data_IF_470281853882
#
_entry.id   IF_470281853882
#
_cell.length_a   1.000
_cell.length_b   1.000
_cell.length_c   1.000
_cell.angle_alpha   90.00
_cell.angle_beta   90.00
_cell.angle_gamma   90.00
#
_symmetry.space_group_name_H-M   'P 1'
#
loop_
_entity.id
_entity.type
_entity.pdbx_description
1 polymer ?
#
# COMPACT_ATOMS: atom_id res chain seq x y z
N UNK A 1 28.60 10.06 -5.86
CA UNK A 1 27.76 10.02 -6.55
C UNK A 1 27.53 8.23 -7.59
N UNK A 2 28.32 7.97 -8.21
CA UNK A 2 28.36 6.51 -8.68
C UNK A 2 28.38 5.66 -7.69
N UNK A 3 29.03 5.35 -6.28
CA UNK A 3 28.31 4.62 -5.08
C UNK A 3 26.75 4.31 -5.14
N UNK A 4 26.53 5.56 -4.79
CA UNK A 4 24.75 5.10 -4.53
C UNK A 4 23.96 4.62 -5.79
N UNK A 5 24.58 4.69 -7.07
CA UNK A 5 23.58 4.23 -8.45
C UNK A 5 24.20 2.74 -8.29
N UNK A 6 25.53 2.15 -8.01
CA UNK A 6 25.99 0.83 -7.41
C UNK A 6 25.35 0.43 -6.54
N UNK A 7 25.03 0.99 -5.52
CA UNK A 7 24.39 0.71 -3.84
C UNK A 7 22.80 0.21 -4.02
N UNK A 8 22.22 1.16 -4.73
CA UNK A 8 20.57 1.21 -5.23
C UNK A 8 20.34 0.24 -5.94
N UNK A 9 21.26 0.07 -7.38
CA UNK A 9 20.98 -1.49 -7.73
C UNK A 9 21.31 -2.46 -7.32
N UNK A 10 22.15 -2.54 -6.14
CA UNK A 10 22.31 -3.98 -5.49
C UNK A 10 21.03 -3.96 -4.80
N UNK A 11 20.91 -3.25 -4.16
CA UNK A 11 19.55 -2.99 -2.95
C UNK A 11 18.33 -3.65 -3.71
N UNK A 12 17.91 -3.33 -4.77
CA UNK A 12 16.83 -3.47 -5.98
C UNK A 12 17.23 -4.78 -6.47
N UNK A 13 18.55 -4.78 -6.80
CA UNK A 13 18.18 -6.59 -6.94
C UNK A 13 18.48 -7.51 -5.80
N UNK A 14 18.37 -7.13 -4.59
CA UNK A 14 18.16 -7.99 -3.91
C UNK A 14 16.72 -7.56 -3.33
N UNK A 15 16.03 -6.91 -3.11
CA UNK A 15 14.65 -6.62 -2.21
C UNK A 15 13.90 -7.60 -3.28
N UNK A 16 13.23 -7.68 -4.33
CA UNK A 16 12.55 -9.34 -4.50
C UNK A 16 12.88 -10.81 -3.76
N UNK A 17 14.32 -10.48 -3.69
CA UNK A 17 14.68 -12.46 -2.93
C UNK A 17 14.11 -11.95 -1.70
N UNK A 18 13.90 -11.07 -1.00
CA UNK A 18 13.85 -10.65 0.46
C UNK A 18 12.13 -10.76 0.86
N UNK A 19 11.21 -10.50 -0.33
CA UNK A 19 10.13 -9.92 -0.02
C UNK A 19 9.41 -11.03 -0.40
N UNK A 20 9.80 -12.08 -1.62
CA UNK A 20 9.50 -13.21 -1.92
C UNK A 20 9.73 -13.88 -0.81
N UNK A 21 10.80 -14.29 -0.24
CA UNK A 21 11.57 -14.99 0.65
C UNK A 21 10.71 -15.20 2.54
N UNK A 22 10.78 -13.58 2.82
CA UNK A 22 9.90 -13.32 3.76
C UNK A 22 8.11 -14.00 3.91
N UNK A 23 7.54 -13.14 2.27
CA UNK A 23 5.91 -14.23 2.10
C UNK A 23 5.73 -15.33 1.83
N UNK A 24 7.00 -16.08 1.33
CA UNK A 24 6.90 -17.66 1.54
C UNK A 24 6.74 -18.28 2.84
N UNK A 25 8.27 -17.65 3.64
CA UNK A 25 8.64 -18.58 4.91
C UNK A 25 7.33 -17.86 5.63
N UNK A 26 6.22 -17.22 6.19
CA UNK A 26 4.93 -16.91 6.94
C UNK A 26 4.15 -18.02 6.85
N UNK A 27 3.71 -18.98 5.91
CA UNK A 27 2.72 -20.14 5.82
C UNK A 27 3.53 -21.34 6.75
N UNK A 28 4.92 -21.22 7.13
CA UNK A 28 6.02 -22.46 7.52
C UNK A 28 5.69 -22.25 8.98
N UNK A 29 5.79 -21.18 9.25
CA UNK A 29 5.68 -20.25 10.68
C UNK A 29 4.48 -20.10 11.42
N UNK A 30 3.54 -20.00 10.70
CA UNK A 30 2.26 -19.97 11.23
C UNK A 30 1.19 -21.12 11.51
N UNK A 31 0.52 -21.48 11.71
CA UNK A 31 -0.84 -22.28 11.77
C UNK A 31 -1.62 -21.46 10.84
N UNK A 32 -2.38 -22.28 10.10
CA UNK A 32 -3.44 -21.59 9.36
C UNK A 32 -4.44 -20.83 9.56
N UNK A 33 -4.74 -20.75 10.78
CA UNK A 33 -5.66 -20.55 11.96
C UNK A 33 -4.79 -18.88 12.26
N UNK A 34 -3.25 -18.79 12.62
CA UNK A 34 -2.91 -17.68 12.72
C UNK A 34 -2.65 -16.99 11.55
N UNK A 35 -2.66 -17.70 10.67
CA UNK A 35 -2.25 -16.86 9.09
C UNK A 35 -2.84 -15.22 9.08
N UNK A 36 -4.17 -15.05 9.61
CA UNK A 36 -4.96 -13.69 9.23
C UNK A 36 -4.11 -13.21 10.54
N UNK A 37 -4.10 -13.32 11.70
CA UNK A 37 -3.50 -12.48 12.80
C UNK A 37 -1.53 -12.15 12.49
N UNK A 38 -0.84 -13.27 11.77
CA UNK A 38 0.28 -13.72 11.35
C UNK A 38 0.67 -11.89 10.01
N UNK A 39 -0.62 -12.09 9.36
CA UNK A 39 -0.74 -10.93 8.32
C UNK A 39 -1.39 -9.34 8.18
N UNK A 40 -2.01 -9.50 9.65
CA UNK A 40 -2.24 -8.05 10.39
C UNK A 40 -1.17 -7.90 10.97
N UNK A 41 -0.30 -8.42 11.93
CA UNK A 41 0.97 -7.76 12.18
C UNK A 41 2.02 -7.71 11.62
N UNK A 42 2.09 -8.46 10.63
CA UNK A 42 3.19 -7.97 9.04
C UNK A 42 3.26 -6.26 8.80
N UNK A 43 1.38 -6.04 8.43
CA UNK A 43 0.98 -3.93 8.08
C UNK A 43 1.63 -3.93 9.32
N UNK A 44 0.81 -4.26 10.34
CA UNK A 44 1.38 -3.48 11.21
C UNK A 44 2.68 -2.76 11.42
N UNK A 45 3.20 -3.86 12.08
CA UNK A 45 4.76 -4.11 11.77
C UNK A 45 5.80 -2.87 10.37
N UNK A 46 4.89 -3.17 9.30
CA UNK A 46 5.50 -2.48 8.06
C UNK A 46 5.07 -0.55 8.39
N UNK A 47 3.86 -0.64 8.46
CA UNK A 47 3.77 0.73 9.09
C UNK A 47 4.57 1.73 10.23
N UNK A 48 4.37 0.58 11.66
CA UNK A 48 4.91 1.05 12.52
C UNK A 48 7.26 1.58 11.97
N UNK A 49 7.62 0.34 11.02
CA UNK A 49 8.64 0.92 10.89
C UNK A 49 8.84 1.92 9.78
N UNK A 50 7.97 2.04 9.32
CA UNK A 50 7.66 3.36 8.37
C UNK A 50 7.74 4.26 9.39
N UNK A 51 6.83 4.40 10.25
CA UNK A 51 6.51 5.30 11.09
C UNK A 51 7.75 6.18 11.99
N UNK A 52 8.62 4.87 12.63
CA UNK A 52 9.04 4.84 13.93
C UNK A 52 10.63 5.12 12.70
N UNK A 53 10.96 4.06 11.88
CA UNK A 53 12.37 4.41 11.31
C UNK A 53 12.51 5.88 10.13
N UNK A 54 11.42 6.17 9.70
CA UNK A 54 11.67 7.32 9.08
C UNK A 54 11.96 8.46 9.92
N UNK A 55 11.48 8.26 11.18
CA UNK A 55 11.51 9.67 11.97
C UNK A 55 13.02 9.17 12.24
N UNK A 56 13.64 8.24 13.21
CA UNK A 56 14.99 7.95 13.85
C UNK A 56 15.89 8.19 12.42
N UNK A 57 15.32 7.75 11.10
CA UNK A 57 16.56 7.94 10.15
C UNK A 57 16.69 9.46 10.10
N UNK A 58 15.21 9.56 9.86
CA UNK A 58 16.02 11.34 9.36
C UNK A 58 16.36 12.15 10.91
N UNK A 59 16.16 11.75 11.90
CA UNK A 59 16.69 12.44 13.25
C UNK A 59 18.32 12.15 13.43
N UNK A 60 18.79 11.01 12.83
CA UNK A 60 20.18 10.65 12.92
C UNK A 60 21.04 11.34 12.01
N UNK A 61 19.98 11.16 10.80
CA UNK A 61 20.83 11.51 10.25
C UNK A 61 20.82 14.04 10.06
N UNK A 62 20.30 14.17 10.90
CA UNK A 62 20.16 15.44 10.95
C UNK A 62 21.40 15.79 12.17
N UNK A 63 21.13 14.86 12.89
CA UNK A 63 22.18 15.15 13.78
C UNK A 63 23.24 14.79 14.26
N UNK A 64 23.40 13.26 13.58
CA UNK A 64 24.85 12.87 13.44
C UNK A 64 25.59 12.33 12.05
N UNK A 65 24.85 13.32 11.19
CA UNK A 65 25.23 12.68 9.80
C UNK A 65 24.87 11.90 9.16
N UNK A 66 24.83 11.96 7.94
CA UNK A 66 24.33 10.35 7.09
C UNK A 66 25.52 9.21 7.52
N UNK A 67 26.57 9.19 7.65
CA UNK A 67 27.48 8.08 7.69
C UNK A 67 27.19 7.66 8.91
N UNK A 68 26.66 7.95 10.43
CA UNK A 68 26.22 7.61 11.27
C UNK A 68 24.74 6.55 11.14
N UNK A 69 24.19 7.21 10.66
CA UNK A 69 22.45 6.78 10.02
C UNK A 69 22.73 5.72 9.00
N UNK A 70 23.66 5.52 7.93
CA UNK A 70 24.13 4.25 6.95
C UNK A 70 24.98 3.23 8.24
N UNK A 71 25.23 3.35 9.03
CA UNK A 71 25.78 2.52 10.24
C UNK A 71 24.65 1.97 10.97
N UNK A 72 24.23 2.92 12.12
CA UNK A 72 22.72 2.26 12.54
C UNK A 72 22.05 1.46 11.66
N UNK A 73 21.46 1.81 10.44
CA UNK A 73 21.01 0.67 9.28
C UNK A 73 21.58 -0.37 9.46
N UNK A 74 23.07 -0.56 8.58
CA UNK A 74 23.58 -1.79 8.90
C UNK A 74 23.62 -2.76 9.70
N UNK A 75 23.74 -1.82 11.08
CA UNK A 75 23.51 -2.83 12.40
C UNK A 75 22.67 -3.67 12.32
N UNK A 76 21.44 -2.33 12.21
CA UNK A 76 19.61 -2.77 11.83
C UNK A 76 19.41 -4.51 10.68
N UNK A 77 20.10 -4.28 9.53
CA UNK A 77 20.00 -5.45 8.99
C UNK A 77 20.89 -6.88 9.44
N UNK A 78 22.38 -6.58 10.24
CA UNK A 78 22.66 -7.72 10.63
C UNK A 78 21.86 -8.32 12.32
N UNK A 79 21.71 -7.50 12.81
CA UNK A 79 20.42 -8.12 13.71
C UNK A 79 19.00 -8.68 12.93
N UNK A 80 18.62 -8.10 12.37
CA UNK A 80 17.80 -8.89 11.29
C UNK A 80 18.09 -10.20 10.89
N UNK A 81 19.16 -10.48 10.04
CA UNK A 81 19.79 -11.59 9.60
C UNK A 81 19.89 -12.40 10.81
N UNK A 82 20.59 -11.97 12.04
CA UNK A 82 20.08 -13.00 13.60
C UNK A 82 19.21 -13.33 13.84
N UNK A 83 17.95 -12.93 13.85
CA UNK A 83 16.79 -13.14 14.18
C UNK A 83 16.37 -13.62 13.09
N UNK A 84 16.71 -13.80 11.64
CA UNK A 84 15.97 -15.23 10.81
C UNK A 84 16.86 -15.91 10.98
N UNK A 85 17.70 -16.24 11.49
CA UNK A 85 18.69 -17.46 11.25
C UNK A 85 18.58 -18.21 12.85
N UNK A 86 17.65 -17.63 13.69
CA UNK A 86 17.19 -18.37 14.75
C UNK A 86 15.82 -18.78 14.49
N UNK A 87 15.29 -18.51 13.58
CA UNK A 87 13.61 -18.99 13.26
C UNK A 87 13.77 -20.53 12.94
N UNK A 88 12.70 -20.89 13.44
CA UNK A 88 12.88 -22.45 13.60
C UNK A 88 11.08 -22.73 12.90
N UNK A 89 11.33 -23.55 11.92
CA UNK A 89 9.94 -24.04 11.26
C UNK A 89 9.26 -25.15 11.74
N UNK A 90 7.78 -24.65 12.09
CA UNK A 90 7.37 -25.43 12.66
C UNK A 90 7.09 -26.64 12.11
N UNK A 91 7.73 -27.25 10.71
CA UNK A 91 7.49 -28.27 10.03
C UNK A 91 8.65 -28.70 10.11
N UNK A 92 9.92 -28.35 10.71
CA UNK A 92 10.97 -28.91 10.58
C UNK A 92 12.12 -28.66 9.16
N UNK A 93 11.66 -28.42 8.68
CA UNK A 93 12.44 -27.70 7.25
C UNK A 93 11.83 -26.12 6.79
N UNK A 94 12.25 -25.83 6.04
CA UNK A 94 12.09 -24.24 5.34
C UNK A 94 11.65 -24.15 3.49
N UNK A 95 12.29 -25.66 3.37
CA UNK A 95 12.07 -26.26 1.72
C UNK A 95 10.21 -25.91 1.90
N UNK A 96 10.05 -25.23 0.71
CA UNK A 96 8.95 -25.20 -0.50
C UNK A 96 8.84 -26.64 -0.72
N UNK A 97 7.26 -27.15 -0.06
CA UNK A 97 6.84 -28.14 -0.47
C UNK A 97 6.96 -28.67 -2.26
N UNK A 98 8.21 -29.60 -3.02
CA UNK A 98 8.43 -29.36 -4.46
C UNK A 98 6.65 -30.24 -4.91
N UNK A 99 5.77 -29.07 -5.49
CA UNK A 99 5.68 -29.12 -6.04
C UNK A 99 5.92 -28.98 -7.68
N UNK A 100 6.08 -30.25 -8.33
CA UNK A 100 6.20 -30.11 -9.72
C UNK A 100 6.07 -29.14 -10.40
N UNK A 101 7.18 -28.09 -10.66
CA UNK A 101 6.87 -27.05 -11.29
C UNK A 101 6.97 -27.44 -12.79
N UNK A 102 6.26 -28.26 -13.07
CA UNK A 102 5.77 -28.18 -14.79
C UNK A 102 5.92 -26.97 -15.28
N UNK A 103 6.57 -27.40 -16.35
CA UNK A 103 7.56 -26.03 -17.23
C UNK A 103 6.74 -25.89 -18.45
N UNK A 104 5.69 -26.10 -18.64
CA UNK A 104 4.39 -26.43 -19.27
C UNK A 104 3.57 -24.69 -18.49
N UNK A 105 4.04 -24.44 -17.14
CA UNK A 105 3.26 -23.25 -16.82
C UNK A 105 4.23 -22.43 -16.49
N UNK A 106 4.74 -21.88 -17.64
CA UNK A 106 5.10 -20.60 -17.96
C UNK A 106 4.19 -19.41 -17.75
N UNK A 107 3.59 -19.00 -16.25
CA UNK A 107 2.93 -18.10 -16.21
C UNK A 107 3.04 -17.01 -17.26
N UNK A 108 1.88 -16.83 -18.67
CA UNK A 108 2.13 -15.73 -19.18
C UNK A 108 1.85 -14.79 -18.73
N UNK A 109 2.23 -13.76 -18.45
CA UNK A 109 2.11 -12.24 -17.24
C UNK A 109 0.83 -11.60 -18.31
N UNK A 110 1.16 -11.40 -19.62
CA UNK A 110 0.10 -10.61 -20.18
C UNK A 110 -1.20 -11.66 -20.22
N UNK A 111 -1.03 -12.78 -20.13
CA UNK A 111 -2.89 -13.73 -20.31
C UNK A 111 -3.24 -13.44 -19.07
N UNK A 112 -2.27 -13.65 -17.90
CA UNK A 112 -3.06 -13.45 -16.65
C UNK A 112 -3.54 -12.27 -16.01
N UNK A 113 -2.83 -10.93 -16.61
CA UNK A 113 -3.25 -9.61 -16.77
C UNK A 113 -3.97 -9.07 -17.53
N UNK A 114 -4.43 -10.23 -18.19
CA UNK A 114 -5.72 -9.95 -19.20
C UNK A 114 -6.76 -10.53 -18.58
N UNK A 115 -7.04 -11.51 -18.02
CA UNK A 115 -7.56 -12.34 -17.68
C UNK A 115 -8.37 -11.26 -15.89
N UNK A 116 -7.15 -11.03 -15.19
CA UNK A 116 -7.35 -10.00 -14.57
C UNK A 116 -8.59 -8.84 -14.37
N UNK A 117 -8.43 -8.20 -15.92
CA UNK A 117 -8.43 -6.96 -16.17
C UNK A 117 -10.31 -7.31 -16.75
N UNK A 118 -9.98 -8.53 -17.64
CA UNK A 118 -11.37 -9.22 -17.87
C UNK A 118 -12.65 -9.28 -16.70
N UNK A 119 -12.14 -9.93 -16.07
CA UNK A 119 -12.95 -10.30 -14.95
C UNK A 119 -13.12 -9.12 -13.67
N UNK A 120 -12.25 -8.25 -13.72
CA UNK A 120 -12.54 -7.08 -13.20
C UNK A 120 -13.62 -5.99 -14.11
N UNK A 121 -13.50 -5.87 -15.12
CA UNK A 121 -14.63 -5.14 -15.95
C UNK A 121 -16.22 -6.46 -16.08
N UNK A 122 -16.06 -7.75 -15.58
CA UNK A 122 -17.43 -8.06 -15.23
C UNK A 122 -18.24 -7.68 -13.91
N UNK A 123 -17.39 -7.37 -13.25
CA UNK A 123 -17.71 -6.81 -11.65
C UNK A 123 -17.75 -4.96 -11.37
N UNK A 124 -18.41 -4.21 -11.46
CA UNK A 124 -18.58 -2.68 -11.31
C UNK A 124 -18.29 -2.46 -10.23
N UNK A 125 -18.32 -2.83 -9.04
CA UNK A 125 -17.24 -2.91 -7.97
C UNK A 125 -15.85 -3.09 -7.94
N UNK A 126 -15.30 -3.77 -8.36
CA UNK A 126 -14.14 -4.47 -8.61
C UNK A 126 -13.20 -3.70 -9.79
N UNK A 127 -13.75 -2.91 -10.67
CA UNK A 127 -13.25 -2.17 -11.86
C UNK A 127 -13.25 -0.98 -10.63
N UNK A 128 -14.18 -0.87 -10.23
CA UNK A 128 -14.44 0.79 -9.85
C UNK A 128 -13.30 0.70 -8.25
N UNK A 129 -12.85 0.00 -7.86
CA UNK A 129 -12.01 0.10 -7.04
C UNK A 129 -10.44 -0.36 -7.71
N UNK A 130 -10.54 -0.74 -8.79
CA UNK A 130 -9.01 -0.50 -9.49
C UNK A 130 -9.08 0.98 -10.26
N UNK A 131 -9.65 1.71 -10.39
CA UNK A 131 -9.74 2.61 -11.02
C UNK A 131 -9.93 3.71 -9.91
N UNK A 132 -10.53 4.08 -8.74
CA UNK A 132 -10.16 4.35 -7.55
C UNK A 132 -8.40 4.13 -7.37
N UNK A 133 -7.89 3.56 -7.26
CA UNK A 133 -6.23 2.98 -6.84
C UNK A 133 -5.58 3.73 -8.26
N UNK A 134 -5.76 3.63 -9.31
CA UNK A 134 -5.22 4.42 -10.41
C UNK A 134 -5.52 5.54 -10.23
N UNK A 135 -6.57 6.72 -9.80
CA UNK A 135 -6.61 8.06 -9.50
C UNK A 135 -5.69 8.58 -8.70
N UNK A 136 -6.01 7.59 -7.73
CA UNK A 136 -5.20 8.25 -6.31
C UNK A 136 -3.46 8.38 -7.17
N UNK A 137 -3.19 6.78 -7.42
CA UNK A 137 -1.96 6.83 -7.56
C UNK A 137 -1.57 8.13 -8.43
N UNK A 138 -1.96 8.56 -9.52
CA UNK A 138 -1.95 9.98 -10.01
C UNK A 138 -1.53 11.19 -9.53
N UNK A 139 -1.75 11.27 -8.18
CA UNK A 139 -1.22 12.43 -7.85
C UNK A 139 -0.19 11.82 -5.98
N UNK A 140 -0.82 10.51 -6.15
CA UNK A 140 0.08 9.80 -4.76
C UNK A 140 1.37 9.46 -5.07
N UNK A 141 1.38 9.54 -6.02
CA UNK A 141 2.88 9.09 -6.44
C UNK A 141 3.92 10.01 -6.73
N UNK A 142 3.55 11.59 -7.28
CA UNK A 142 3.92 12.52 -6.93
C UNK A 142 4.43 12.81 -5.76
N UNK A 143 3.77 12.23 -4.53
CA UNK A 143 3.76 12.67 -3.21
C UNK A 143 5.16 11.62 -2.39
N UNK A 144 5.76 10.52 -3.38
CA UNK A 144 6.67 10.35 -3.19
C UNK A 144 8.25 11.73 -3.21
N UNK A 145 8.06 12.02 -4.09
CA UNK A 145 9.08 13.39 -4.51
C UNK A 145 9.07 14.42 -3.67
N UNK A 146 7.49 14.69 -3.63
CA UNK A 146 7.27 16.34 -3.54
C UNK A 146 7.82 16.33 -1.59
N UNK A 147 7.54 14.67 -0.81
CA UNK A 147 7.90 14.81 0.99
C UNK A 147 9.45 15.26 0.74
N UNK A 148 10.14 14.95 0.23
CA UNK A 148 11.99 15.62 -0.09
C UNK A 148 11.85 16.76 -0.11
N UNK A 149 11.17 17.22 -1.34
CA UNK A 149 11.34 18.72 -2.30
C UNK A 149 10.44 19.45 -0.67
N UNK A 150 9.38 19.10 -0.29
CA UNK A 150 9.15 19.94 1.00
C UNK A 150 9.82 20.41 1.97
N UNK A 151 10.35 19.13 2.85
CA UNK A 151 11.53 18.93 3.47
C UNK A 151 12.65 19.99 3.29
N UNK A 152 13.46 19.77 2.29
CA UNK A 152 14.64 20.52 1.78
C UNK A 152 14.28 21.83 1.31
N UNK A 153 13.60 22.20 0.38
CA UNK A 153 13.32 23.01 -0.39
C UNK A 153 12.04 24.06 0.14
N UNK A 154 10.79 23.66 0.76
CA UNK A 154 10.28 24.44 1.32
C UNK A 154 9.80 25.05 2.55
N UNK A 155 10.15 24.16 3.46
CA UNK A 155 10.20 24.56 4.84
C UNK A 155 11.57 24.00 5.41
N UNK A 156 12.62 23.95 4.56
CA UNK A 156 14.29 24.19 5.17
C UNK A 156 14.73 23.25 6.42
N UNK A 157 13.96 21.97 6.10
CA UNK A 157 14.56 21.16 7.58
C UNK A 157 15.35 19.74 7.13
N UNK A 158 15.17 20.03 6.02
CA UNK A 158 16.11 18.96 5.53
C UNK A 158 15.84 17.75 6.01
N UNK A 159 16.67 16.54 6.02
CA UNK A 159 16.20 14.86 6.54
C UNK A 159 15.48 15.04 7.91
N UNK A 160 15.59 16.00 8.93
CA UNK A 160 15.04 15.58 9.77
C UNK A 160 13.29 15.90 9.74
N UNK A 161 13.27 16.95 8.46
CA UNK A 161 11.74 17.40 8.27
C UNK A 161 11.39 16.25 7.27
N UNK A 162 12.17 15.42 6.44
CA UNK A 162 11.47 14.12 5.76
C UNK A 162 11.29 13.34 6.74
N UNK A 163 11.98 12.85 7.83
CA UNK A 163 11.37 11.90 8.63
C UNK A 163 10.12 12.18 9.32
N UNK A 164 9.96 13.25 9.79
CA UNK A 164 8.95 13.93 10.52
C UNK A 164 7.24 13.53 9.62
N UNK A 165 7.94 14.13 8.25
CA UNK A 165 6.94 13.54 7.73
C UNK A 165 6.20 12.40 6.94
N UNK A 166 7.31 11.47 6.63
CA UNK A 166 7.05 9.98 6.67
C UNK A 166 7.17 9.17 7.99
N UNK A 167 7.31 9.94 9.11
CA UNK A 167 6.26 9.72 10.58
C UNK A 167 4.71 9.54 10.50
N UNK A 168 4.61 11.24 10.62
CA UNK A 168 3.10 11.46 10.77
C UNK A 168 2.49 10.96 9.65
N UNK A 169 2.93 10.52 8.42
CA UNK A 169 1.95 10.05 7.15
C UNK A 169 2.22 8.23 7.92
N UNK A 170 3.04 7.69 8.56
CA UNK A 170 2.86 6.43 8.95
C UNK A 170 1.52 6.11 10.11
N UNK A 171 1.93 7.11 10.99
CA UNK A 171 0.77 7.15 12.32
C UNK A 171 -0.32 7.11 11.82
N UNK A 172 -0.26 8.22 10.83
CA UNK A 172 -2.15 8.71 9.86
C UNK A 172 -2.85 7.22 9.50
N UNK A 173 -1.52 6.24 8.45
CA UNK A 173 -1.85 5.15 7.51
C UNK A 173 -2.94 4.32 9.45
N UNK A 174 -1.87 4.12 10.03
CA UNK A 174 -2.04 3.00 11.61
C UNK A 174 -3.66 3.21 11.86
N UNK A 175 -3.78 4.64 12.00
CA UNK A 175 -4.77 5.37 12.39
C UNK A 175 -6.02 4.78 11.91
N UNK A 176 -6.08 4.97 10.76
CA UNK A 176 -6.67 4.56 9.30
C UNK A 176 -7.19 3.65 9.01
N UNK A 177 -5.91 2.70 9.70
CA UNK A 177 -6.30 0.94 8.99
C UNK A 177 -7.01 0.42 10.30
N UNK A 178 -6.75 1.38 11.91
CA UNK A 178 -7.77 0.46 13.00
C UNK A 178 -9.36 1.29 13.21
N UNK A 179 -9.43 2.72 12.53
CA UNK A 179 -10.96 2.88 11.88
C UNK A 179 -11.01 2.59 10.92
N UNK A 180 -10.27 1.98 9.85
CA UNK A 180 -11.04 1.30 8.66
C UNK A 180 -11.76 -0.28 8.98
N UNK A 181 -10.59 -0.54 10.11
CA UNK A 181 -10.93 -2.16 10.43
C UNK A 181 -12.61 -2.14 11.10
N UNK A 182 -12.75 -1.04 11.91
CA UNK A 182 -13.67 -0.87 12.96
C UNK A 182 -14.92 -0.36 12.37
N UNK A 183 -14.70 0.51 11.39
CA UNK A 183 -16.04 0.97 10.44
C UNK A 183 -16.48 -0.47 9.69
N UNK A 184 -15.75 -1.20 8.97
CA UNK A 184 -15.84 -2.23 7.89
C UNK A 184 -16.50 -3.47 9.29
N UNK A 185 -16.35 -3.34 10.09
CA UNK A 185 -17.51 -4.52 11.11
C UNK A 185 -19.07 -4.14 11.27
N UNK A 186 -19.20 -2.72 10.87
CA UNK A 186 -20.33 -1.67 11.70
C UNK A 186 -21.27 -1.22 10.30
N UNK A 187 -20.70 -1.00 9.03
CA UNK A 187 -21.47 -0.10 8.38
C UNK A 187 -21.90 -1.04 7.12
N UNK A 188 -22.93 -0.90 6.49
CA UNK A 188 -23.22 -1.94 5.24
C UNK A 188 -22.88 -0.95 4.25
N UNK A 189 -22.85 -2.07 2.96
CA UNK A 189 -22.62 -1.62 1.58
C UNK A 189 -22.99 0.10 1.22
N UNK A 190 -24.00 0.18 1.22
CA UNK A 190 -24.04 1.59 1.10
C UNK A 190 -23.78 2.91 1.70
N UNK A 191 -23.30 2.63 2.99
CA UNK A 191 -22.64 3.36 3.79
C UNK A 191 -20.99 2.97 3.76
N UNK A 192 -20.65 2.24 3.36
CA UNK A 192 -19.29 1.91 2.49
C UNK A 192 -18.52 2.79 1.95
N UNK A 193 -19.53 2.74 0.71
CA UNK A 193 -19.31 3.55 -0.66
C UNK A 193 -19.33 5.58 -0.49
N UNK A 194 -20.28 5.56 0.41
CA UNK A 194 -20.32 6.89 1.05
C UNK A 194 -19.09 7.16 2.18
N UNK A 195 -18.80 6.55 2.75
CA UNK A 195 -17.32 6.22 3.44
C UNK A 195 -15.90 6.59 2.47
N UNK A 196 -15.99 5.89 1.53
CA UNK A 196 -14.39 5.99 0.52
C UNK A 196 -14.89 7.24 -0.38
N UNK A 197 -15.83 7.74 -0.56
CA UNK A 197 -16.53 9.11 -1.41
C UNK A 197 -15.83 9.96 -0.03
N UNK A 198 -16.00 9.91 1.15
CA UNK A 198 -15.75 11.26 1.63
C UNK A 198 -14.57 10.89 1.96
N UNK A 199 -13.95 9.80 2.11
CA UNK A 199 -12.27 9.53 2.77
C UNK A 199 -11.51 10.17 1.41
N UNK A 200 -11.18 9.79 0.18
CA UNK A 200 -10.56 10.59 -0.92
C UNK A 200 -11.04 12.60 -0.98
N UNK A 201 -12.21 12.81 -1.03
CA UNK A 201 -12.34 13.79 -0.69
C UNK A 201 -11.54 14.49 0.32
N UNK A 202 -11.37 13.71 1.51
CA UNK A 202 -10.47 14.23 3.03
C UNK A 202 -9.49 13.96 2.46
N UNK A 203 -8.83 12.69 2.01
CA UNK A 203 -7.30 12.87 2.07
C UNK A 203 -6.84 13.87 0.82
N UNK A 204 -7.69 13.88 -0.04
CA UNK A 204 -7.32 15.21 -1.47
C UNK A 204 -7.22 16.83 -1.17
N UNK A 205 -8.01 16.79 -0.38
CA UNK A 205 -8.66 17.94 0.28
C UNK A 205 -7.17 18.44 1.02
N UNK A 206 -7.31 17.94 2.37
CA UNK A 206 -6.28 17.99 3.67
C UNK A 206 -4.53 17.74 2.77
N UNK A 207 -4.10 16.91 1.77
CA UNK A 207 -3.33 17.33 0.91
C UNK A 207 -3.18 18.49 0.50
N UNK A 208 -4.17 19.06 -0.56
CA UNK A 208 -4.19 20.65 -0.88
C UNK A 208 -3.48 21.43 0.04
N UNK A 209 -4.23 21.11 1.37
CA UNK A 209 -4.22 22.53 2.45
C UNK A 209 -2.50 22.40 2.89
N UNK A 210 -2.20 21.18 3.17
CA UNK A 210 -0.80 20.30 3.32
C UNK A 210 0.53 21.11 2.66
N UNK A 211 -0.29 21.17 1.08
CA UNK A 211 0.70 21.98 0.25
C UNK A 211 1.00 23.22 0.02
N UNK A 212 -0.22 23.93 0.55
CA UNK A 212 -0.64 25.35 0.59
C UNK A 212 0.18 26.25 2.37
N UNK A 213 0.20 24.95 3.72
CA UNK A 213 0.95 25.64 4.86
C UNK A 213 2.45 26.35 4.60
N UNK A 214 2.35 27.80 5.49
CA UNK A 214 3.41 27.73 5.86
C UNK A 214 3.98 27.10 7.53
N UNK A 215 3.19 26.61 8.12
CA UNK A 215 3.35 26.57 9.58
C UNK A 215 3.68 24.89 9.61
N UNK A 216 5.02 24.03 9.64
CA UNK A 216 5.31 22.86 9.69
C UNK A 216 4.63 22.20 10.38
N UNK A 217 3.86 22.17 12.13
CA UNK A 217 3.04 21.94 12.19
C UNK A 217 1.33 21.53 12.16
N UNK A 218 1.18 22.39 11.38
CA UNK A 218 0.31 22.27 10.10
C UNK A 218 0.23 21.51 9.38
N UNK A 219 1.24 21.72 8.84
CA UNK A 219 1.64 20.60 7.78
C UNK A 219 1.76 19.41 7.96
N UNK A 220 2.02 19.00 8.80
CA UNK A 220 1.91 17.83 9.75
C UNK A 220 1.00 16.91 9.83
N UNK A 221 0.34 18.20 10.49
CA UNK A 221 -1.47 17.77 11.01
C UNK A 221 -2.09 17.07 9.93
N UNK A 222 -2.17 17.94 8.92
CA UNK A 222 -2.98 18.03 7.30
C UNK A 222 -2.45 16.87 6.42
N UNK A 223 -1.29 16.10 6.75
CA UNK A 223 -0.61 15.36 6.35
C UNK A 223 -1.27 13.86 6.68
N UNK A 224 -0.80 14.06 8.44
CA UNK A 224 -1.50 12.74 8.88
C UNK A 224 -2.59 12.18 8.72
N UNK A 225 -3.76 13.06 8.67
CA UNK A 225 -5.16 13.23 8.41
C UNK A 225 -5.32 13.03 6.82
N UNK A 226 -4.80 13.23 5.72
CA UNK A 226 -4.51 12.66 4.81
C UNK A 226 -4.47 11.05 4.56
N UNK A 227 -3.16 10.53 5.13
CA UNK A 227 -2.65 9.45 5.36
C UNK A 227 -4.07 8.70 5.86
N UNK A 228 -4.43 8.69 7.19
CA UNK A 228 -5.62 8.70 7.60
C UNK A 228 -6.56 7.94 6.63
N UNK A 229 -7.66 9.22 6.09
CA UNK A 229 -8.32 8.79 5.34
C UNK A 229 -8.13 7.96 4.21
N UNK A 230 -6.63 8.09 3.38
CA UNK A 230 -6.54 6.86 2.52
C UNK A 230 -6.92 5.55 3.30
N UNK A 231 -6.08 5.32 4.41
CA UNK A 231 -5.87 3.83 5.35
C UNK A 231 -7.18 3.80 5.08
N UNK A 232 -8.22 4.39 5.47
CA UNK A 232 -9.53 3.63 5.94
C UNK A 232 -10.07 3.29 4.65
N UNK A 233 -10.31 4.27 3.12
CA UNK A 233 -10.73 3.75 1.72
C UNK A 233 -10.08 2.44 2.08
N UNK A 234 -8.51 2.61 2.00
CA UNK A 234 -7.66 1.00 1.61
C UNK A 234 -8.32 -0.23 2.65
N UNK A 235 -8.43 -0.17 3.98
CA UNK A 235 -8.97 -1.64 4.13
C UNK A 235 -10.42 -1.71 3.90
N UNK A 236 -11.25 -0.93 3.86
CA UNK A 236 -12.89 -0.82 3.48
C UNK A 236 -12.67 -1.72 2.00
N UNK A 237 -11.92 -0.96 1.00
CA UNK A 237 -12.06 -1.58 -0.46
C UNK A 237 -11.03 -2.58 -0.49
N UNK A 238 -10.27 -3.59 0.77
CA UNK A 238 -9.09 -4.38 0.46
C UNK A 238 -10.29 -5.85 0.85
N UNK A 239 -11.26 -5.25 1.88
CA UNK A 239 -12.28 -6.10 2.45
C UNK A 239 -13.11 -6.73 1.52
N UNK A 240 -13.88 -5.57 0.61
CA UNK A 240 -14.71 -5.63 -0.11
C UNK A 240 -13.69 -6.59 -1.67
N UNK A 241 -12.78 -6.18 -1.33
CA UNK A 241 -12.31 -7.68 -2.59
C UNK A 241 -12.09 -9.22 -2.60
N UNK A 242 -11.76 -8.99 -1.36
CA UNK A 242 -11.30 -10.31 -0.78
C UNK A 242 -13.01 -11.26 -0.23
N UNK A 243 -14.12 -9.82 0.32
CA UNK A 243 -15.81 -10.91 0.03
C UNK A 243 -16.03 -11.26 -1.42
N UNK A 244 -15.14 -10.32 -2.41
CA UNK A 244 -16.20 -10.39 -3.86
C UNK A 244 -15.44 -10.95 -4.80
N UNK A 245 -14.53 -11.11 -4.47
CA UNK A 245 -13.60 -11.54 -5.97
C UNK A 245 -13.39 -13.40 -5.14
N UNK A 246 -13.64 -14.45 -6.21
CA UNK A 246 -13.79 -15.80 -6.59
C UNK A 246 -12.37 -16.38 -6.14
N UNK A 247 -12.08 -17.05 -5.56
CA UNK A 247 -10.56 -16.96 -4.96
C UNK A 247 -9.67 -17.61 -6.59
N UNK A 248 -9.93 -18.29 -7.14
CA UNK A 248 -9.15 -18.57 -8.15
C UNK A 248 -8.58 -17.21 -8.92
N UNK A 249 -9.60 -16.33 -8.95
CA UNK A 249 -8.70 -15.13 -9.51
C UNK A 249 -8.53 -14.04 -8.30
N UNK A 250 -8.67 -14.06 -7.28
CA UNK A 250 -7.96 -13.08 -6.41
C UNK A 250 -6.70 -12.68 -6.73
N UNK A 251 -5.57 -13.90 -6.56
CA UNK A 251 -4.53 -13.42 -7.04
C UNK A 251 -4.26 -12.56 -8.27
N UNK A 252 -4.68 -12.76 -9.49
CA UNK A 252 -4.48 -11.96 -10.52
C UNK A 252 -5.43 -10.82 -10.98
N UNK A 253 -6.50 -10.29 -9.55
CA UNK A 253 -7.26 -8.79 -9.42
C UNK A 253 -6.24 -8.32 -8.43
N UNK A 254 -5.73 -8.44 -7.70
CA UNK A 254 -4.58 -7.85 -6.74
C UNK A 254 -3.39 -7.58 -7.68
N UNK A 255 -2.74 -8.50 -8.64
CA UNK A 255 -1.99 -8.10 -9.26
C UNK A 255 -1.80 -7.24 -9.78
N UNK A 256 -3.22 -7.36 -11.12
CA UNK A 256 -3.46 -6.72 -11.78
C UNK A 256 -4.00 -4.81 -11.32
N UNK A 257 -4.03 -4.85 -10.28
CA UNK A 257 -4.78 -3.59 -9.60
C UNK A 257 -3.23 -2.51 -8.67
N UNK A 258 -2.55 -3.80 -8.74
CA UNK A 258 -0.96 -3.56 -7.94
C UNK A 258 -0.14 -2.67 -9.61
N UNK A 259 -0.12 -3.33 -10.42
CA UNK A 259 0.75 -3.23 -11.64
C UNK A 259 -0.17 -1.55 -12.40
N UNK A 260 -1.32 -1.69 -12.22
CA UNK A 260 -1.58 -0.18 -12.83
C UNK A 260 -1.83 0.62 -11.73
N UNK A 261 -1.64 0.61 -10.14
CA UNK A 261 -1.29 1.20 -9.30
C UNK A 261 0.41 1.95 -9.79
N UNK A 262 1.19 0.80 -9.10
CA UNK A 262 2.61 1.25 -9.41
C UNK A 262 2.96 2.01 -10.90
N UNK A 263 2.11 1.26 -11.57
CA UNK A 263 2.56 1.85 -12.99
C UNK A 263 2.14 3.38 -12.94
N UNK A 264 1.15 4.03 -12.78
CA UNK A 264 0.67 5.50 -12.58
C UNK A 264 1.38 5.92 -11.35
N UNK A 265 1.83 5.53 -10.74
CA UNK A 265 2.64 6.20 -9.65
C UNK A 265 3.84 6.57 -10.49
N UNK A 266 4.52 5.83 -10.82
CA UNK A 266 6.13 5.66 -11.28
C UNK A 266 5.79 6.98 -12.64
N UNK A 267 4.52 6.86 -13.22
CA UNK A 267 4.60 7.90 -14.50
C UNK A 267 4.03 9.12 -13.35
N UNK A 268 3.77 9.69 -12.60
CA UNK A 268 3.39 10.36 -11.64
C UNK A 268 4.41 11.29 -11.12
N UNK A 269 5.32 10.38 -10.34
CA UNK A 269 6.59 10.39 -10.03
C UNK A 269 6.90 11.55 -11.01
N UNK A 270 7.32 11.31 -12.50
CA UNK A 270 8.17 11.63 -13.17
C UNK A 270 7.59 12.78 -13.56
N UNK A 271 6.64 13.13 -14.00
CA UNK A 271 5.77 14.33 -13.98
C UNK A 271 6.28 15.06 -12.89
N UNK A 272 5.77 15.21 -11.72
CA UNK A 272 6.86 15.68 -10.46
C UNK A 272 7.58 15.95 -10.53
N UNK A 273 8.43 15.41 -10.92
CA UNK A 273 9.91 15.43 -11.17
C UNK A 273 10.32 16.47 -11.85
N UNK A 274 9.28 16.28 -12.99
CA UNK A 274 9.92 17.16 -14.32
C UNK A 274 9.14 18.52 -14.48
N UNK A 275 8.00 18.53 -13.68
CA UNK A 275 7.10 19.81 -13.37
C UNK A 275 8.16 20.56 -12.25
N UNK A 276 8.58 20.10 -11.22
CA UNK A 276 9.31 20.62 -10.32
C UNK A 276 10.55 21.68 -10.53
N UNK A 277 10.80 21.49 -11.85
CA UNK A 277 11.86 22.31 -12.86
C UNK A 277 11.25 23.85 -13.04
N UNK A 278 9.63 23.55 -13.32
CA UNK A 278 9.19 25.08 -14.03
C UNK A 278 7.68 25.55 -13.16
N UNK A 279 7.48 24.54 -12.34
CA UNK A 279 6.50 25.29 -11.65
C UNK A 279 7.12 24.91 -9.88
N UNK A 280 6.00 25.89 -8.56
CA UNK A 280 6.23 26.18 -7.77
C UNK A 280 5.78 24.41 -7.07
N UNK A 281 6.32 23.69 -5.80
CA UNK A 281 6.80 22.35 -5.01
C UNK A 281 4.87 22.81 -4.66
N UNK A 282 4.59 23.89 -4.35
CA UNK A 282 3.11 23.87 -3.56
C UNK A 282 1.90 23.81 -4.37
N UNK A 283 2.42 24.28 -6.07
CA UNK A 283 1.88 24.44 -6.71
C UNK A 283 1.15 22.66 -7.50
N UNK A 284 2.29 21.67 -7.29
CA UNK A 284 2.75 20.39 -7.56
C UNK A 284 1.94 19.36 -6.85
N UNK A 285 1.92 20.07 -5.47
CA UNK A 285 1.32 19.27 -4.24
C UNK A 285 -0.04 20.00 -4.33
N UNK A 286 -0.71 20.93 -4.41
CA UNK A 286 -1.57 20.97 -5.00
C UNK A 286 -2.63 20.15 -5.92
N UNK A 287 -1.87 20.20 -7.37
CA UNK A 287 -2.36 19.49 -8.16
C UNK A 287 -2.30 17.96 -8.24
N UNK A 288 -1.32 17.68 -7.00
CA UNK A 288 -0.88 15.96 -6.53
C UNK A 288 -2.77 15.89 -5.70
N UNK A 289 -3.15 16.48 -4.63
CA UNK A 289 -4.18 16.58 -4.15
C UNK A 289 -5.64 16.84 -4.77
N UNK A 290 -5.55 17.64 -5.68
CA UNK A 290 -7.02 17.45 -6.39
C UNK A 290 -6.97 16.39 -7.71
N UNK A 291 -6.07 16.34 -8.04
CA UNK A 291 -5.86 14.69 -8.93
C UNK A 291 -6.09 13.40 -7.85
N UNK A 292 -5.42 13.41 -6.78
CA UNK A 292 -5.81 11.96 -5.93
C UNK A 292 -7.50 12.44 -5.66
N UNK A 293 -7.70 13.38 -5.34
CA UNK A 293 -9.46 13.89 -4.93
C UNK A 293 -10.58 13.56 -6.32
N UNK A 294 -9.85 13.30 -7.29
CA UNK A 294 -11.19 13.63 -8.54
C UNK A 294 -11.20 12.05 -8.43
N UNK A 295 -10.79 11.00 -7.89
CA UNK A 295 -11.54 9.85 -7.55
C UNK A 295 -12.57 9.82 -7.03
N UNK A 296 -12.55 10.83 -6.05
CA UNK A 296 -14.04 11.00 -5.35
C UNK A 296 -15.00 11.33 -5.87
N UNK A 297 -14.89 12.38 -7.25
CA UNK A 297 -16.02 12.75 -7.70
C UNK A 297 -16.47 11.59 -8.95
N UNK A 298 -15.31 10.45 -8.95
CA UNK A 298 -15.46 9.26 -10.41
C UNK A 298 -17.04 8.39 -9.48
N UNK A 299 -15.95 7.95 -7.88
CA UNK A 299 -16.77 6.87 -7.30
C UNK A 299 -17.94 7.37 -6.86
N UNK A 300 -18.69 8.66 -6.70
CA UNK A 300 -19.24 9.67 -5.74
C UNK A 300 -20.77 9.32 -7.42
N UNK A 301 -20.08 10.23 -8.39
CA UNK A 301 -20.71 9.56 -9.40
C UNK A 301 -21.23 8.37 -9.54
N UNK A 302 -20.26 7.43 -9.79
CA UNK A 302 -20.80 5.98 -10.06
C UNK A 302 -21.28 5.50 -9.27
N UNK A 303 -21.04 6.01 -7.78
CA UNK A 303 -22.11 5.56 -6.71
C UNK A 303 -23.64 6.05 -6.99
N UNK A 304 -23.75 7.02 -6.88
CA UNK A 304 -25.23 8.46 -7.13
C UNK A 304 -26.22 7.42 -8.22
N UNK A 305 -25.60 6.95 -9.38
CA UNK A 305 -26.12 6.49 -10.46
C UNK A 305 -26.36 4.78 -10.25
N UNK A 306 -26.03 4.32 -9.16
CA UNK A 306 -26.38 3.01 -9.15
C UNK A 306 -25.26 1.88 -10.03
N UNK A 307 -24.39 2.19 -10.30
CA UNK A 307 -23.05 1.40 -11.41
C UNK A 307 -22.81 0.59 -10.13
N UNK A 308 -22.35 1.29 -9.03
CA UNK A 308 -22.07 0.63 -8.00
C UNK A 308 -23.08 -0.52 -7.12
N UNK A 309 -23.62 -1.62 -8.15
CA UNK A 309 -24.16 -2.84 -7.08
C UNK A 309 -23.17 -3.87 -6.55
N UNK A 310 -23.64 -3.88 -5.20
CA UNK A 310 -23.25 -5.44 -4.25
C UNK A 310 -22.82 -6.61 -4.98
N UNK A 311 -21.96 -7.03 -5.44
CA UNK A 311 -21.78 -8.16 -6.38
C UNK A 311 -22.47 -9.33 -5.46
N UNK A 312 -22.14 -10.56 -5.71
CA UNK A 312 -22.88 -11.60 -4.92
C UNK A 312 -21.22 -11.99 -4.26
N UNK A 313 -21.67 -12.32 -3.32
CA UNK A 313 -20.52 -13.31 -2.03
C UNK A 313 -19.94 -14.43 -3.17
N UNK A 314 -18.49 -14.18 -3.07
CA UNK A 314 -17.69 -15.48 -3.53
C UNK A 314 -17.97 -16.82 -2.84
N UNK A 315 -18.50 -17.70 -3.65
CA UNK A 315 -18.36 -19.12 -2.84
C UNK A 315 -17.34 -19.94 -2.71
N UNK A 316 -16.79 -19.94 -1.13
CA UNK A 316 -16.06 -20.57 -1.28
C UNK A 316 -16.15 -22.37 -1.03
N UNK A 317 -15.32 -22.96 -2.32
CA UNK A 317 -15.65 -23.80 -2.99
C UNK A 317 -14.90 -25.27 -1.73
N UNK A 318 -14.47 -24.52 -0.94
CA UNK A 318 -14.24 -25.57 0.55
C UNK A 318 -15.23 -26.00 1.46
N UNK A 319 -16.58 -25.65 1.11
CA UNK A 319 -17.45 -25.50 1.71
C UNK A 319 -18.98 -26.60 0.89
N UNK A 320 -18.11 -27.26 -0.47
CA UNK A 320 -18.59 -28.35 -0.39
C UNK A 320 -19.00 -29.82 0.71
N UNK A 321 -20.27 -29.53 1.03
CA UNK A 321 -20.80 -30.52 1.99
C UNK A 321 -20.10 -31.97 2.13
N UNK A 322 -19.61 -32.22 3.19
CA UNK A 322 -19.48 -33.44 3.25
C UNK A 322 -20.81 -34.05 3.90
N UNK A 323 -21.96 -33.94 3.02
CA UNK A 323 -22.98 -34.90 3.35
C UNK A 323 -22.15 -36.05 2.98
N UNK A 324 -21.84 -36.92 4.15
CA UNK A 324 -21.57 -38.39 4.09
C UNK A 324 -23.04 -39.05 3.91
N UNK A 325 -23.02 -39.72 2.89
CA UNK A 325 -24.58 -40.34 2.85
C UNK A 325 -24.50 -41.62 4.30
N UNK A 326 -25.38 -42.09 4.69
CA UNK A 326 -25.33 -42.95 5.62
C UNK A 326 -25.58 -43.94 4.82
N UNK A 327 -24.83 -44.85 4.04
CA UNK A 327 -24.91 -45.73 3.53
C UNK A 327 -25.24 -47.50 4.83
N UNK A 328 -26.39 -47.54 5.22
CA UNK A 328 -26.58 -48.18 5.86
C UNK A 328 -26.66 -49.83 5.30
#
# INVERSE_FOLDING_TARGET
IWLLYVLSALLMLASPFFTSGRSSILPSISSEEELHTANSLTQTTGWMTLAVGAFFGGTTAARFGYELAFVFNSLSFFFSAYCIANLRSVSGHFRGTDTSLNETKVARPWKEYREGLAYMASSPLILGIGLISVGWASGGGAAQVLFTLFSELVFKRGAQGLGELWSVAGVGLLIGGVVGNWLGKRIGFEAYKRTVFFCYLLHGGAYVVFSQMSHWAWALCFMGLSRAAVAVSSVLNWSNLLRHVENRFRGRVFSTIETMNWSTMMLSMLAAGTASQHFSIRAIGAASGILSSSTAIFWGWANWSGKLPEPALAEDETAVEIHGDPTG
#
